data_IF_730034032254
#
_entry.id   IF_730034032254
#
_cell.length_a   1.000
_cell.length_b   1.000
_cell.length_c   1.000
_cell.angle_alpha   90.00
_cell.angle_beta   90.00
_cell.angle_gamma   90.00
#
_symmetry.space_group_name_H-M   'P 1'
#
loop_
_entity.id
_entity.type
_entity.pdbx_description
1 polymer ?
#
# COMPACT_ATOMS: atom_id res chain seq x y z
N UNK A 1 2.54 10.75 29.71
CA UNK A 1 2.62 8.97 28.94
C UNK A 1 4.39 9.14 28.03
N UNK A 2 4.98 8.62 29.12
CA UNK A 2 6.87 8.59 27.93
C UNK A 2 6.31 7.50 26.81
N UNK A 3 6.95 8.64 25.72
CA UNK A 3 6.50 8.24 24.42
C UNK A 3 7.24 7.91 24.00
N UNK A 4 6.83 7.06 22.97
CA UNK A 4 8.82 6.08 22.25
C UNK A 4 8.78 7.29 21.10
N UNK A 5 10.05 7.80 20.97
CA UNK A 5 10.58 8.84 19.90
C UNK A 5 11.68 8.18 19.02
N UNK A 6 11.21 8.31 17.82
CA UNK A 6 12.07 8.30 16.88
C UNK A 6 13.54 9.44 16.80
N UNK A 7 14.64 9.36 16.82
CA UNK A 7 15.81 10.49 17.29
C UNK A 7 16.38 10.36 15.50
N UNK A 8 16.42 9.04 15.03
CA UNK A 8 17.15 8.68 13.67
C UNK A 8 16.47 8.27 12.60
N UNK A 9 16.89 8.27 11.11
CA UNK A 9 16.56 7.34 10.36
C UNK A 9 17.37 7.35 9.35
N UNK A 10 17.97 6.51 8.95
CA UNK A 10 19.05 5.68 7.95
C UNK A 10 18.58 4.97 6.47
N UNK A 11 18.82 5.51 5.72
CA UNK A 11 18.11 4.88 4.36
C UNK A 11 19.17 3.30 4.06
N UNK A 12 19.13 2.23 4.25
CA UNK A 12 19.84 1.15 4.35
C UNK A 12 19.83 0.48 3.32
N UNK A 13 18.38 0.72 2.25
CA UNK A 13 18.61 -0.15 1.01
C UNK A 13 17.36 0.58 0.53
N UNK A 14 17.84 0.95 -0.94
CA UNK A 14 16.67 1.99 -2.27
C UNK A 14 16.47 0.34 -2.95
N UNK A 15 15.53 -0.02 -2.95
CA UNK A 15 14.65 -0.75 -3.84
C UNK A 15 14.49 -0.18 -5.23
N UNK A 16 13.69 -1.06 -5.69
CA UNK A 16 13.05 -0.61 -7.20
C UNK A 16 11.63 -0.19 -6.74
N UNK A 17 10.59 -0.30 -5.77
CA UNK A 17 9.67 -0.33 -5.47
C UNK A 17 9.23 0.75 -3.87
N UNK A 18 10.06 -0.34 -3.19
CA UNK A 18 10.04 0.20 -1.63
C UNK A 18 12.00 0.38 -1.23
N UNK A 19 11.96 1.09 0.00
CA UNK A 19 12.69 2.42 0.47
C UNK A 19 13.15 1.18 2.42
N UNK A 20 13.78 0.68 2.39
CA UNK A 20 14.36 0.04 3.69
C UNK A 20 15.24 1.06 4.16
N UNK A 21 14.75 1.63 5.62
CA UNK A 21 15.06 2.00 6.26
C UNK A 21 15.32 1.61 7.75
N UNK A 22 16.65 2.20 8.65
CA UNK A 22 16.79 1.70 9.68
C UNK A 22 16.77 2.59 10.92
N UNK A 23 15.22 2.54 11.72
CA UNK A 23 15.01 4.19 12.58
C UNK A 23 15.25 4.03 13.68
N UNK A 24 16.22 4.67 14.53
CA UNK A 24 16.92 4.75 15.80
C UNK A 24 15.89 5.33 16.80
N UNK A 25 15.48 4.27 17.96
CA UNK A 25 14.27 4.52 18.48
C UNK A 25 14.49 4.94 19.94
N UNK A 26 13.98 5.42 21.09
CA UNK A 26 14.24 5.80 22.32
C UNK A 26 13.43 5.39 22.62
N UNK A 27 13.15 4.42 23.29
CA UNK A 27 12.21 4.23 24.12
C UNK A 27 11.43 4.46 25.72
N UNK A 28 10.23 4.61 26.40
CA UNK A 28 10.24 4.93 27.65
C UNK A 28 10.90 4.82 28.38
N UNK A 29 11.85 4.01 28.84
CA UNK A 29 12.86 3.77 29.68
C UNK A 29 14.06 4.39 28.99
N UNK A 30 14.13 4.54 28.11
CA UNK A 30 15.50 5.69 27.88
C UNK A 30 16.64 4.28 26.87
N UNK A 31 16.12 3.79 26.47
CA UNK A 31 16.71 2.40 25.56
C UNK A 31 16.73 2.79 24.32
N UNK A 32 17.94 2.96 23.75
CA UNK A 32 17.69 3.07 22.03
C UNK A 32 17.83 1.56 21.78
N UNK A 33 16.85 1.59 21.03
CA UNK A 33 16.44 0.64 20.05
C UNK A 33 16.70 0.48 18.44
N UNK A 34 16.31 -0.16 17.65
CA UNK A 34 16.61 0.06 15.82
C UNK A 34 15.29 -1.11 15.47
N UNK A 35 14.61 -0.29 14.96
CA UNK A 35 13.50 -0.76 14.52
C UNK A 35 13.47 -0.51 12.47
N UNK A 36 12.88 -1.62 12.21
CA UNK A 36 13.21 -1.60 10.54
C UNK A 36 11.44 -0.82 10.27
N UNK A 37 11.42 -0.21 9.13
CA UNK A 37 11.12 0.72 8.45
C UNK A 37 10.63 0.42 6.47
N UNK A 38 9.73 -0.08 6.23
CA UNK A 38 9.91 0.08 5.23
C UNK A 38 8.71 1.10 4.45
N UNK A 39 9.24 2.04 3.49
CA UNK A 39 8.50 3.32 3.26
C UNK A 39 7.89 2.31 2.24
N UNK A 40 6.17 2.43 2.31
CA UNK A 40 5.41 2.69 1.04
C UNK A 40 4.82 3.43 0.66
N UNK A 41 4.53 3.73 -0.82
CA UNK A 41 3.88 4.95 -1.27
C UNK A 41 2.40 5.27 -0.96
N UNK A 42 1.65 4.38 0.14
CA UNK A 42 0.45 3.88 -0.59
C UNK A 42 0.27 3.12 -1.49
N UNK A 43 -1.11 2.74 -1.08
CA UNK A 43 -2.06 1.73 -2.34
C UNK A 43 -3.36 1.91 -2.31
N UNK A 44 -4.45 2.09 -3.26
CA UNK A 44 -5.85 1.99 -3.39
C UNK A 44 -6.40 0.93 -3.92
N UNK A 45 -7.24 0.32 -2.97
CA UNK A 45 -8.07 -1.00 -3.88
C UNK A 45 -9.72 -0.83 -3.78
N UNK A 46 -10.53 -1.43 -4.57
CA UNK A 46 -11.33 -0.80 -4.87
C UNK A 46 -12.43 -2.49 -4.86
N UNK A 47 -13.51 -2.93 -4.21
CA UNK A 47 -14.51 -3.57 -4.10
C UNK A 47 -16.05 -2.92 -5.45
N UNK A 48 -15.60 -3.31 -6.64
CA UNK A 48 -16.24 -3.12 -7.75
C UNK A 48 -17.73 -3.62 -7.57
N UNK A 49 -18.81 -3.56 -7.41
CA UNK A 49 -20.05 -4.74 -7.09
C UNK A 49 -21.01 -3.93 -8.39
N UNK A 50 -20.84 -5.01 -9.42
CA UNK A 50 -22.03 -4.76 -10.67
C UNK A 50 -23.32 -5.00 -10.10
N UNK A 51 -24.45 -4.61 -10.80
CA UNK A 51 -25.50 -4.34 -10.34
C UNK A 51 -26.65 -5.84 -10.39
N UNK A 52 -25.89 -6.81 -10.56
CA UNK A 52 -26.07 -8.12 -10.33
C UNK A 52 -25.78 -8.84 -9.53
N UNK A 53 -25.10 -7.77 -8.05
CA UNK A 53 -24.48 -8.33 -6.78
C UNK A 53 -23.08 -8.86 -6.60
N UNK A 54 -22.12 -9.25 -8.41
CA UNK A 54 -21.40 -9.79 -8.38
C UNK A 54 -20.35 -8.94 -7.81
N UNK A 55 -19.07 -9.44 -8.10
CA UNK A 55 -17.98 -8.42 -7.25
C UNK A 55 -16.96 -8.81 -8.51
N UNK A 56 -16.16 -7.75 -9.17
CA UNK A 56 -15.19 -7.82 -9.58
C UNK A 56 -13.81 -8.14 -9.41
N UNK A 57 -13.04 -9.16 -9.83
CA UNK A 57 -12.00 -9.29 -9.25
C UNK A 57 -10.81 -9.73 -10.22
N UNK A 58 -9.55 -9.76 -10.29
CA UNK A 58 -8.47 -10.00 -10.63
C UNK A 58 -7.64 -11.21 -10.56
N UNK A 59 -7.01 -11.83 -11.51
CA UNK A 59 -6.07 -12.77 -11.41
C UNK A 59 -4.48 -12.49 -11.34
N UNK A 60 -3.75 -12.52 -10.52
CA UNK A 60 -2.03 -11.43 -11.04
C UNK A 60 -0.93 -12.78 -9.89
N UNK A 61 -0.11 -12.70 -10.62
CA UNK A 61 1.04 -13.43 -10.28
C UNK A 61 1.95 -12.83 -9.42
N UNK A 62 1.73 -12.86 -8.01
CA UNK A 62 2.41 -12.36 -7.05
C UNK A 62 3.90 -13.42 -6.77
N UNK A 63 4.97 -12.77 -6.52
CA UNK A 63 6.21 -13.04 -6.90
C UNK A 63 6.85 -13.26 -5.14
N UNK A 64 6.09 -12.64 -4.13
CA UNK A 64 6.24 -12.48 -2.66
C UNK A 64 5.48 -14.25 -2.55
N UNK A 65 4.15 -14.42 -2.48
CA UNK A 65 3.65 -15.78 -2.34
C UNK A 65 3.87 -16.58 -3.25
N UNK A 66 5.10 -16.51 -4.55
CA UNK A 66 5.18 -17.41 -5.49
C UNK A 66 3.88 -17.98 -6.47
N UNK A 67 2.84 -17.35 -6.25
CA UNK A 67 1.33 -18.21 -7.24
C UNK A 67 0.71 -16.79 -7.64
N UNK A 68 -0.04 -17.06 -8.10
CA UNK A 68 -1.25 -16.48 -8.61
C UNK A 68 -2.68 -16.16 -7.74
N UNK A 69 -2.74 -15.31 -7.38
CA UNK A 69 -3.71 -15.06 -6.33
C UNK A 69 -5.11 -14.34 -6.77
N UNK A 70 -6.29 -14.67 -6.51
CA UNK A 70 -7.49 -13.72 -6.84
C UNK A 70 -7.87 -12.30 -5.50
N UNK A 71 -7.54 -11.65 -6.41
CA UNK A 71 -7.57 -10.16 -5.85
C UNK A 71 -8.88 -9.18 -6.19
N UNK A 72 -8.60 -7.97 -5.57
CA UNK A 72 -9.65 -6.99 -5.48
C UNK A 72 -9.05 -5.95 -6.90
N UNK A 73 -9.46 -5.51 -7.54
CA UNK A 73 -8.53 -4.48 -8.22
C UNK A 73 -7.63 -3.24 -7.07
N UNK A 74 -6.44 -2.87 -7.35
CA UNK A 74 -5.58 -2.67 -6.52
C UNK A 74 -4.33 -2.10 -7.24
N UNK A 75 -4.00 -0.76 -6.33
CA UNK A 75 -2.62 -0.32 -7.58
C UNK A 75 -2.45 0.98 -6.15
N UNK A 76 -0.95 1.46 -7.10
CA UNK A 76 -0.01 2.56 -6.48
C UNK A 76 -0.58 3.79 -6.89
N UNK A 77 -0.64 4.33 -4.94
CA UNK A 77 -1.24 6.32 -5.36
C UNK A 77 0.17 6.73 -5.80
N UNK A 78 -0.85 7.42 -7.07
CA UNK A 78 0.55 8.92 -7.60
C UNK A 78 0.31 9.73 -6.58
N UNK A 79 2.14 10.60 -6.75
CA UNK A 79 2.01 11.94 -6.39
C UNK A 79 0.66 12.84 -6.20
N UNK A 80 0.37 12.65 -5.13
CA UNK A 80 -0.89 14.17 -5.20
C UNK A 80 -2.42 13.21 -5.72
N UNK A 81 -2.13 12.72 -5.62
CA UNK A 81 -3.52 11.70 -6.52
C UNK A 81 -4.42 11.24 -5.01
N UNK A 82 -5.77 11.42 -4.95
CA UNK A 82 -6.64 10.86 -4.29
C UNK A 82 -7.01 9.39 -4.02
N UNK A 83 -7.15 8.98 -3.35
CA UNK A 83 -6.91 8.05 -2.82
C UNK A 83 -8.25 7.28 -3.57
N UNK A 84 -9.47 7.47 -3.37
CA UNK A 84 -10.61 7.54 -4.38
C UNK A 84 -10.60 7.09 -5.93
N UNK A 85 -9.37 8.33 -6.10
CA UNK A 85 -9.36 8.36 -7.42
C UNK A 85 -8.16 7.39 -8.21
N UNK A 86 -7.14 7.00 -7.31
CA UNK A 86 -6.46 5.62 -7.60
C UNK A 86 -7.39 4.38 -7.72
N UNK A 87 -8.08 4.38 -6.83
CA UNK A 87 -8.82 3.32 -6.64
C UNK A 87 -9.95 3.40 -8.33
N UNK A 88 -10.37 4.42 -8.31
CA UNK A 88 -11.04 3.82 -9.65
C UNK A 88 -10.16 4.02 -11.18
N UNK A 89 -9.21 4.67 -11.26
CA UNK A 89 -8.06 4.67 -11.82
C UNK A 89 -7.05 3.02 -12.24
N UNK A 90 -6.80 2.28 -11.01
CA UNK A 90 -6.55 1.03 -11.08
C UNK A 90 -7.87 0.22 -11.40
N UNK A 91 -9.18 0.38 -11.13
CA UNK A 91 -10.10 -1.02 -11.55
C UNK A 91 -10.63 -0.45 -13.65
N UNK A 92 -10.06 0.42 -13.90
CA UNK A 92 -9.89 0.59 -15.22
C UNK A 92 -8.54 0.21 -15.86
N UNK A 93 -7.87 0.40 -15.29
CA UNK A 93 -6.74 -0.20 -16.23
C UNK A 93 -6.44 -1.87 -16.14
N UNK A 94 -7.02 -2.32 -14.61
CA UNK A 94 -6.74 -3.75 -14.72
C UNK A 94 -8.07 -4.52 -14.95
N UNK A 95 -9.11 -3.99 -15.67
CA UNK A 95 -10.20 -4.96 -15.52
C UNK A 95 -10.96 -4.38 -17.05
N UNK A 96 -10.68 -3.15 -17.31
CA UNK A 96 -11.37 -2.65 -18.16
C UNK A 96 -12.72 -1.82 -17.63
N UNK A 97 -13.09 -2.17 -16.29
CA UNK A 97 -14.44 -1.55 -16.07
C UNK A 97 -14.39 -0.25 -15.21
N UNK A 98 -15.14 0.70 -15.73
CA UNK A 98 -15.81 1.65 -15.01
C UNK A 98 -16.34 1.84 -13.91
N UNK A 99 -16.43 2.83 -13.00
CA UNK A 99 -17.23 3.17 -11.64
C UNK A 99 -17.62 4.93 -11.88
N UNK A 100 -18.76 4.70 -11.81
CA UNK A 100 -19.42 6.17 -10.93
C UNK A 100 -18.49 6.69 -9.04
N UNK A 101 -17.71 7.53 -9.63
CA UNK A 101 -17.23 7.63 -8.37
C UNK A 101 -18.32 8.46 -7.08
N UNK A 102 -19.53 8.62 -7.26
CA UNK A 102 -20.13 9.40 -6.76
C UNK A 102 -21.69 8.40 -6.36
N UNK A 103 -21.60 7.18 -6.66
CA UNK A 103 -22.13 6.12 -6.65
C UNK A 103 -22.37 5.70 -4.98
#
# INVERSE_FOLDING_TARGET
>A
MEHIKRVGRELMYKGSMLEFYKDTIVTPDGKTVYWDHIEHKGAAAVVAVRDDGRIIMVRQFRNSPDKETLEIPAGGINKGEPVKTAAIRELEEETGYKADPDN
#
